data_IF_516440578675
#
_entry.id   IF_516440578675
#
_cell.length_a   1.000
_cell.length_b   1.000
_cell.length_c   1.000
_cell.angle_alpha   90.00
_cell.angle_beta   90.00
_cell.angle_gamma   90.00
#
_symmetry.space_group_name_H-M   'P 1'
#
loop_
_entity.id
_entity.type
_entity.pdbx_description
1 polymer ?
#
# COMPACT_ATOMS: atom_id res chain seq x y z
N UNK A 1 -16.04 -59.84 -3.42
CA UNK A 1 -16.83 -60.37 -2.89
C UNK A 1 -18.10 -59.81 -2.29
N UNK A 2 -19.18 -59.55 -2.19
CA UNK A 2 -20.18 -59.25 -1.26
C UNK A 2 -20.93 -57.78 -1.13
N UNK A 3 -21.52 -57.22 -1.86
CA UNK A 3 -23.06 -56.40 -1.87
C UNK A 3 -23.25 -56.77 -0.54
N UNK A 4 -24.57 -55.25 -0.11
CA UNK A 4 -25.46 -55.45 0.36
C UNK A 4 -25.81 -53.87 0.86
N UNK A 5 -26.78 -53.45 -0.17
CA UNK A 5 -27.96 -53.05 -0.56
C UNK A 5 -29.32 -52.79 0.79
N UNK A 6 -30.11 -51.89 1.09
CA UNK A 6 -31.19 -51.53 1.00
C UNK A 6 -31.53 -51.26 2.63
N UNK A 7 -32.43 -50.10 2.98
CA UNK A 7 -33.80 -50.32 2.33
C UNK A 7 -34.43 -48.39 2.29
N UNK A 8 -35.00 -48.28 1.54
CA UNK A 8 -35.92 -47.13 1.85
C UNK A 8 -36.69 -47.21 2.81
N UNK A 9 -37.39 -45.63 3.69
CA UNK A 9 -38.79 -46.28 4.17
C UNK A 9 -39.33 -44.51 3.79
N UNK A 10 -40.55 -44.51 2.88
CA UNK A 10 -41.11 -43.81 2.98
C UNK A 10 -42.09 -43.23 3.84
N UNK A 11 -42.71 -42.34 4.39
CA UNK A 11 -44.13 -42.20 5.15
C UNK A 11 -44.57 -40.66 4.93
N UNK A 12 -45.86 -40.70 4.19
CA UNK A 12 -46.68 -39.29 3.71
C UNK A 12 -47.94 -40.41 5.48
N UNK A 13 -47.87 -38.61 5.70
CA UNK A 13 -49.32 -38.59 6.25
C UNK A 13 -49.74 -36.72 6.29
N UNK A 14 -50.70 -36.59 5.39
CA UNK A 14 -51.89 -36.07 5.57
C UNK A 14 -52.25 -34.48 6.19
N UNK A 15 -53.16 -33.87 5.37
CA UNK A 15 -53.64 -32.86 5.37
C UNK A 15 -54.84 -32.37 6.30
N UNK A 16 -55.26 -31.55 7.15
CA UNK A 16 -56.20 -31.12 7.98
C UNK A 16 -56.75 -29.79 7.35
N UNK A 17 -57.49 -29.68 6.85
CA UNK A 17 -58.34 -28.32 6.84
C UNK A 17 -59.46 -27.59 7.57
N UNK A 18 -58.87 -27.05 8.54
CA UNK A 18 -60.22 -26.39 9.32
C UNK A 18 -60.63 -24.90 8.94
N UNK A 19 -61.48 -24.58 8.55
CA UNK A 19 -62.43 -23.39 7.69
C UNK A 19 -63.21 -23.04 9.44
N UNK A 20 -62.64 -21.67 9.83
CA UNK A 20 -63.74 -21.27 10.86
C UNK A 20 -63.91 -19.99 10.34
N UNK A 21 -65.29 -19.07 9.95
CA UNK A 21 -65.31 -17.91 10.13
C UNK A 21 -65.94 -17.61 11.46
N UNK A 22 -65.46 -16.22 11.54
CA UNK A 22 -66.85 -15.41 12.36
C UNK A 22 -66.61 -13.78 12.62
N UNK A 23 -67.35 -12.95 12.30
CA UNK A 23 -66.96 -11.91 12.17
C UNK A 23 -66.87 -11.40 13.31
N UNK A 24 -66.48 -9.79 13.62
CA UNK A 24 -67.40 -9.09 14.77
C UNK A 24 -65.95 -7.55 14.74
N UNK A 25 -66.70 -6.75 14.46
CA UNK A 25 -66.50 -5.19 14.88
C UNK A 25 -65.39 -4.43 14.93
N UNK A 26 -65.77 -3.68 13.91
CA UNK A 26 -64.65 -2.33 14.14
C UNK A 26 -64.23 -1.55 15.50
N UNK A 27 -63.06 -0.89 15.09
CA UNK A 27 -62.51 0.15 15.85
C UNK A 27 -61.25 0.41 15.57
N UNK A 28 -61.36 1.87 14.71
CA UNK A 28 -60.29 2.44 14.16
C UNK A 28 -59.25 3.10 14.88
N UNK A 29 -58.43 2.54 14.71
CA UNK A 29 -57.17 2.62 15.23
C UNK A 29 -55.98 2.71 14.25
N UNK A 30 -55.66 4.12 13.68
CA UNK A 30 -54.97 5.09 13.40
C UNK A 30 -53.37 4.55 13.10
N UNK A 31 -53.30 3.42 12.67
CA UNK A 31 -51.56 2.57 12.52
C UNK A 31 -50.88 3.64 11.55
N UNK A 32 -50.12 3.98 12.12
CA UNK A 32 -48.82 4.76 11.71
C UNK A 32 -47.87 3.37 11.39
N UNK A 33 -48.01 3.02 10.07
CA UNK A 33 -47.03 2.36 9.23
C UNK A 33 -46.20 3.08 8.73
N UNK A 34 -44.61 2.70 10.28
CA UNK A 34 -43.46 3.49 10.42
C UNK A 34 -42.77 2.02 9.56
N UNK A 35 -42.40 2.54 7.97
CA UNK A 35 -41.79 1.94 6.54
C UNK A 35 -40.12 1.81 7.69
N UNK A 36 -40.16 1.09 7.84
CA UNK A 36 -38.28 1.10 8.35
C UNK A 36 -37.82 0.28 7.08
N UNK A 37 -37.34 1.02 5.95
CA UNK A 37 -36.48 0.63 5.02
C UNK A 37 -35.63 0.40 5.78
N UNK A 38 -35.21 -0.56 6.43
CA UNK A 38 -34.48 -1.24 6.37
C UNK A 38 -33.35 -1.95 5.25
N UNK A 39 -32.59 -0.79 5.13
CA UNK A 39 -31.60 -0.42 3.58
C UNK A 39 -30.74 -1.92 4.01
N UNK A 40 -31.06 -3.13 3.10
CA UNK A 40 -30.12 -4.14 2.77
C UNK A 40 -28.67 -3.91 2.53
N UNK A 41 -27.68 -3.37 3.61
CA UNK A 41 -26.58 -3.76 3.31
C UNK A 41 -26.62 -4.88 2.18
N UNK A 42 -26.24 -4.61 1.52
CA UNK A 42 -25.39 -6.05 0.24
C UNK A 42 -24.35 -6.80 1.03
N UNK A 43 -24.28 -7.91 1.62
CA UNK A 43 -22.99 -8.28 2.13
C UNK A 43 -21.97 -8.78 1.29
N UNK A 44 -21.16 -8.39 1.89
CA UNK A 44 -19.53 -8.37 1.06
C UNK A 44 -19.10 -9.16 1.02
N UNK A 45 -18.45 -10.11 0.31
CA UNK A 45 -18.04 -11.47 -0.09
C UNK A 45 -17.21 -11.80 -0.83
N UNK A 46 -16.13 -12.76 -1.08
CA UNK A 46 -15.19 -13.32 -1.96
C UNK A 46 -13.82 -13.02 -1.77
N UNK A 47 -12.91 -13.03 -2.46
CA UNK A 47 -11.55 -12.93 -2.40
C UNK A 47 -10.90 -12.11 -3.13
N UNK A 48 -10.28 -11.20 -2.81
CA UNK A 48 -8.97 -10.48 -3.60
C UNK A 48 -7.23 -10.37 -3.15
N UNK A 49 -6.70 -10.35 -4.30
CA UNK A 49 -5.21 -10.01 -4.03
C UNK A 49 -5.10 -9.01 -4.19
N UNK A 50 -4.23 -7.97 -3.56
CA UNK A 50 -3.12 -6.53 -3.47
C UNK A 50 -1.83 -6.96 -3.32
N UNK A 51 -0.97 -6.88 -4.32
CA UNK A 51 0.45 -6.82 -4.78
C UNK A 51 0.69 -5.78 -5.58
N UNK A 52 2.26 -5.69 -4.53
CA UNK A 52 2.89 -4.92 -5.38
C UNK A 52 3.97 -4.11 -4.24
N UNK A 53 3.54 -2.58 -4.29
CA UNK A 53 4.63 -1.65 -3.63
C UNK A 53 4.66 -2.04 -2.22
N UNK A 54 5.70 -2.24 -1.63
CA UNK A 54 6.45 -2.71 -0.46
C UNK A 54 6.04 -1.06 0.66
N UNK A 55 5.98 -0.16 0.05
CA UNK A 55 5.88 1.48 0.55
C UNK A 55 4.54 1.56 1.04
N UNK A 56 3.82 0.58 0.02
CA UNK A 56 2.25 0.50 0.50
C UNK A 56 1.66 -0.17 0.98
N UNK A 57 2.52 -1.11 1.59
CA UNK A 57 2.02 -2.18 1.82
C UNK A 57 1.69 -2.31 3.69
N UNK A 58 2.30 -1.72 4.12
CA UNK A 58 2.05 -1.61 5.76
C UNK A 58 0.19 -0.69 5.87
N UNK A 59 0.07 0.30 5.04
CA UNK A 59 -1.47 0.46 4.91
C UNK A 59 -2.42 -0.49 4.42
N UNK A 60 -1.91 -1.32 3.13
CA UNK A 60 -3.12 -2.24 2.91
C UNK A 60 -3.16 -3.24 3.91
N UNK A 61 -2.05 -3.43 4.40
CA UNK A 61 -2.30 -4.41 5.44
C UNK A 61 -3.48 -4.16 6.45
N UNK A 62 -3.25 -2.91 7.29
CA UNK A 62 -3.89 -2.56 7.96
C UNK A 62 -5.37 -2.51 7.77
N UNK A 63 -5.68 -2.09 6.33
CA UNK A 63 -7.19 -1.63 5.74
C UNK A 63 -7.57 -2.94 4.89
N UNK A 64 -6.77 -4.25 5.00
CA UNK A 64 -7.17 -5.85 4.82
C UNK A 64 -7.82 -6.00 6.24
N UNK A 65 -6.95 -6.30 7.24
CA UNK A 65 -7.55 -6.45 8.50
C UNK A 65 -8.45 -5.80 9.15
N UNK A 66 -8.59 -4.73 9.16
CA UNK A 66 -9.71 -4.06 9.95
C UNK A 66 -10.83 -3.75 8.86
N UNK A 67 -10.77 -3.90 7.92
CA UNK A 67 -11.83 -4.24 6.71
C UNK A 67 -12.63 -5.88 7.07
N UNK A 68 -11.67 -6.73 6.89
CA UNK A 68 -11.86 -7.79 7.23
C UNK A 68 -12.81 -8.50 8.86
N UNK A 69 -12.19 -7.49 9.68
CA UNK A 69 -13.20 -7.97 10.58
C UNK A 69 -14.32 -7.28 10.58
N UNK A 70 -14.69 -5.74 9.98
CA UNK A 70 -16.22 -5.41 9.52
C UNK A 70 -16.77 -6.55 8.68
N UNK A 71 -15.66 -7.14 7.23
CA UNK A 71 -16.79 -8.12 6.73
C UNK A 71 -16.28 -9.42 6.35
N UNK A 72 -16.94 -10.01 7.58
CA UNK A 72 -15.84 -11.15 7.55
C UNK A 72 -16.29 -12.84 6.94
N UNK A 73 -17.19 -12.46 5.96
CA UNK A 73 -17.40 -12.99 4.03
C UNK A 73 -16.27 -12.82 3.34
N UNK A 74 -15.80 -11.80 3.76
CA UNK A 74 -14.59 -11.23 2.61
C UNK A 74 -13.36 -11.90 2.89
N UNK A 75 -12.67 -11.87 1.96
CA UNK A 75 -11.25 -12.02 2.10
C UNK A 75 -9.90 -11.24 1.42
N UNK A 76 -9.12 -10.21 1.67
CA UNK A 76 -7.95 -9.63 1.18
C UNK A 76 -6.38 -10.38 1.98
N UNK A 77 -6.07 -10.74 0.96
CA UNK A 77 -4.87 -10.59 0.82
C UNK A 77 -3.51 -9.77 0.30
N UNK A 78 -2.75 -9.28 0.94
CA UNK A 78 -1.68 -8.09 0.71
C UNK A 78 -0.39 -8.86 0.74
N UNK A 79 0.06 -8.55 -0.57
CA UNK A 79 1.38 -9.18 -0.94
C UNK A 79 2.42 -8.02 -1.44
N UNK A 80 4.18 -7.84 -1.22
CA UNK A 80 4.54 -7.45 -1.84
C UNK A 80 5.33 -7.52 -2.76
N UNK A 81 6.77 -7.35 -3.53
CA UNK A 81 7.10 -7.23 -4.92
C UNK A 81 7.89 -6.17 -5.77
N UNK A 82 7.37 -5.28 -4.84
CA UNK A 82 7.87 -3.87 -5.62
C UNK A 82 6.51 -3.53 -6.77
N UNK A 83 6.58 -2.25 -6.86
CA UNK A 83 5.71 -1.79 -7.84
C UNK A 83 5.47 -1.81 -9.15
N UNK A 84 6.54 -2.36 -10.12
CA UNK A 84 6.30 -2.87 -11.29
C UNK A 84 5.72 -4.17 -11.12
N UNK A 85 5.87 -5.44 -9.97
CA UNK A 85 5.09 -6.56 -10.09
C UNK A 85 3.42 -6.31 -9.91
N UNK A 86 3.48 -5.16 -8.96
CA UNK A 86 1.87 -5.52 -8.62
C UNK A 86 1.23 -4.85 -9.79
N UNK A 87 2.05 -3.65 -10.77
CA UNK A 87 1.34 -3.08 -11.97
C UNK A 87 1.38 -4.63 -13.13
N UNK A 88 2.39 -5.40 -13.53
CA UNK A 88 2.02 -6.22 -14.25
C UNK A 88 1.00 -7.28 -14.40
N UNK A 89 0.94 -7.55 -12.70
CA UNK A 89 -0.22 -8.68 -12.28
C UNK A 89 -1.24 -8.14 -12.19
N UNK A 90 -1.46 -6.95 -12.49
CA UNK A 90 -3.17 -6.09 -12.28
C UNK A 90 -3.31 -6.13 -14.02
N UNK A 91 -2.36 -5.72 -14.77
CA UNK A 91 -2.77 -5.60 -16.09
C UNK A 91 -3.08 -7.05 -16.95
N UNK A 92 -1.98 -8.09 -16.58
CA UNK A 92 -2.59 -9.24 -16.61
C UNK A 92 -3.88 -10.06 -16.21
N UNK A 93 -4.40 -9.25 -15.11
CA UNK A 93 -5.29 -9.95 -14.08
C UNK A 93 -5.15 -11.32 -13.20
N UNK A 94 -4.22 -11.27 -13.01
CA UNK A 94 -3.25 -12.17 -12.00
C UNK A 94 -3.60 -11.81 -10.87
N UNK A 95 -4.01 -10.40 -10.18
CA UNK A 95 -4.54 -9.62 -9.17
C UNK A 95 -5.35 -9.12 -9.82
N UNK A 96 -6.27 -8.84 -8.31
CA UNK A 96 -7.45 -7.29 -8.16
C UNK A 96 -6.66 -6.34 -8.04
N UNK A 97 -5.79 -6.12 -7.70
CA UNK A 97 -4.99 -4.43 -7.34
C UNK A 97 -3.60 -5.15 -7.91
N UNK A 98 -3.24 -3.62 -8.23
CA UNK A 98 -2.08 -3.80 -8.26
C UNK A 98 -1.43 -2.45 -7.29
N UNK A 99 -0.56 -2.49 -6.36
CA UNK A 99 0.05 -1.41 -5.44
C UNK A 99 0.79 -0.54 -6.51
N UNK A 100 1.06 0.62 -5.95
CA UNK A 100 1.92 1.50 -6.43
C UNK A 100 2.74 2.91 -6.67
N UNK A 101 3.86 2.91 -6.33
CA UNK A 101 4.66 4.26 -5.74
C UNK A 101 4.61 5.21 -7.16
N UNK A 102 4.35 4.54 -8.15
CA UNK A 102 4.43 5.33 -9.49
C UNK A 102 3.48 4.95 -10.30
N UNK A 103 3.37 6.33 -11.58
CA UNK A 103 2.58 5.89 -12.67
C UNK A 103 2.52 4.70 -13.15
N UNK A 104 1.63 3.80 -13.82
CA UNK A 104 1.76 2.73 -14.30
C UNK A 104 2.14 3.05 -15.84
N UNK A 105 2.23 3.93 -16.52
CA UNK A 105 2.92 4.31 -17.57
C UNK A 105 4.53 4.31 -17.32
N UNK A 106 4.90 4.51 -16.33
CA UNK A 106 6.12 4.70 -15.69
C UNK A 106 7.12 3.03 -15.81
N UNK A 107 6.23 2.13 -15.89
CA UNK A 107 6.37 0.89 -15.76
C UNK A 107 6.18 -0.02 -16.74
N UNK A 108 4.89 0.28 -17.13
CA UNK A 108 4.02 -0.86 -18.14
C UNK A 108 4.48 0.10 -19.78
N UNK A 109 4.36 -0.72 -21.02
CA UNK A 109 4.06 -0.34 -22.32
C UNK A 109 2.68 0.33 -22.16
N UNK A 110 2.66 1.17 -22.91
CA UNK A 110 1.71 2.32 -23.22
C UNK A 110 -0.09 1.20 -23.40
N UNK A 111 -0.19 0.34 -24.03
CA UNK A 111 -1.14 -0.87 -24.48
C UNK A 111 -1.67 -1.53 -23.52
N UNK A 112 -0.48 -1.71 -22.28
CA UNK A 112 -0.69 -2.43 -20.84
C UNK A 112 -1.17 -1.33 -19.95
N UNK A 113 -0.84 -0.63 -19.82
CA UNK A 113 -0.80 0.59 -19.06
C UNK A 113 -2.34 1.18 -19.06
N UNK A 114 -2.55 1.78 -20.46
CA UNK A 114 -3.91 1.95 -20.21
C UNK A 114 -5.40 1.07 -20.19
N UNK A 115 -4.82 -0.11 -19.24
CA UNK A 115 -5.84 -1.48 -19.18
C UNK A 115 -6.41 -1.07 -18.01
N UNK A 116 -5.03 -0.18 -16.93
CA UNK A 116 -5.38 -0.08 -15.68
C UNK A 116 -6.57 1.29 -15.43
N UNK A 117 -6.94 1.41 -14.25
CA UNK A 117 -7.77 2.14 -13.88
C UNK A 117 -6.75 2.46 -12.36
N UNK A 118 -6.66 3.71 -12.41
CA UNK A 118 -5.84 4.35 -11.33
C UNK A 118 -6.78 4.90 -10.24
N UNK A 119 -6.13 4.63 -9.16
CA UNK A 119 -7.28 5.09 -7.70
C UNK A 119 -5.82 5.18 -6.74
N UNK A 120 -5.72 6.82 -6.12
CA UNK A 120 -4.83 7.73 -5.53
C UNK A 120 -5.35 7.01 -4.15
N UNK A 121 -4.69 6.52 -3.58
CA UNK A 121 -4.69 6.22 -2.03
C UNK A 121 -4.21 7.33 -1.00
N UNK A 122 -3.39 7.59 -0.73
CA UNK A 122 -2.41 8.58 -0.17
C UNK A 122 -0.96 9.13 -0.87
N UNK A 123 -0.38 9.68 0.04
CA UNK A 123 0.81 10.16 -0.40
C UNK A 123 1.94 9.94 0.47
N UNK A 124 2.82 9.19 0.13
CA UNK A 124 4.22 8.97 0.85
C UNK A 124 5.74 10.14 0.68
N UNK A 125 6.04 10.25 1.41
CA UNK A 125 7.91 10.63 1.26
C UNK A 125 8.98 9.81 1.55
N UNK A 126 10.11 9.96 0.76
CA UNK A 126 11.21 8.69 1.03
C UNK A 126 12.23 9.65 0.95
N UNK A 127 13.27 8.90 1.75
CA UNK A 127 14.59 9.67 2.47
C UNK A 127 15.37 8.75 2.14
N UNK A 128 16.34 9.27 2.07
CA UNK A 128 17.84 8.90 2.28
C UNK A 128 18.14 8.35 3.92
N UNK A 129 18.37 6.64 3.66
CA UNK A 129 18.64 6.24 5.54
C UNK A 129 19.50 5.80 5.49
N UNK A 130 20.63 6.07 6.49
CA UNK A 130 21.98 5.17 6.47
C UNK A 130 22.46 4.69 7.65
N UNK A 131 23.28 3.37 7.56
CA UNK A 131 23.25 3.04 9.42
C UNK A 131 23.88 3.81 10.32
N UNK A 132 23.22 3.62 11.48
CA UNK A 132 23.62 5.00 12.78
C UNK A 132 24.70 4.93 13.01
N UNK A 133 26.13 4.53 12.43
CA UNK A 133 27.42 5.13 12.20
C UNK A 133 27.73 5.74 11.64
N UNK A 134 27.18 6.52 10.69
CA UNK A 134 27.49 7.40 9.74
C UNK A 134 27.20 8.26 10.63
N UNK A 135 27.69 9.54 10.26
CA UNK A 135 28.12 10.74 11.02
C UNK A 135 27.06 12.13 10.52
N UNK A 136 27.06 11.55 9.14
CA UNK A 136 26.24 12.65 8.41
C UNK A 136 24.71 12.54 8.38
N UNK A 137 24.20 13.65 8.76
CA UNK A 137 22.77 13.88 9.21
C UNK A 137 21.84 14.79 7.37
N UNK A 138 22.93 15.69 7.21
CA UNK A 138 22.14 16.14 5.56
C UNK A 138 23.29 15.39 4.12
N UNK A 139 22.75 15.93 3.46
CA UNK A 139 23.04 15.74 1.96
C UNK A 139 22.73 16.92 0.95
N UNK A 140 23.24 17.28 0.32
CA UNK A 140 22.79 18.06 -1.04
C UNK A 140 22.43 16.93 -2.30
N UNK A 141 21.65 17.83 -3.12
CA UNK A 141 21.25 16.63 -4.68
C UNK A 141 22.50 16.53 -4.65
N UNK A 142 23.53 17.23 -5.21
CA UNK A 142 24.46 16.77 -5.68
C UNK A 142 25.60 15.90 -5.07
N UNK A 143 25.55 16.00 -3.56
CA UNK A 143 26.08 14.80 -3.19
C UNK A 143 25.65 13.75 -2.73
N UNK A 144 24.35 13.88 -2.78
CA UNK A 144 23.26 12.40 -3.00
C UNK A 144 23.71 11.74 -3.95
N UNK A 145 23.43 12.74 -5.64
CA UNK A 145 23.75 11.86 -6.48
C UNK A 145 24.98 11.15 -7.02
N UNK A 146 26.58 11.99 -6.63
CA UNK A 146 27.61 11.61 -6.53
C UNK A 146 27.54 10.00 -5.48
N UNK A 147 27.35 10.26 -4.13
CA UNK A 147 27.04 8.84 -3.58
C UNK A 147 26.53 7.74 -4.41
N UNK A 148 25.37 7.86 -4.96
CA UNK A 148 24.15 6.83 -5.55
C UNK A 148 24.84 6.60 -6.73
N UNK A 149 25.77 7.39 -7.80
CA UNK A 149 26.22 7.08 -9.08
C UNK A 149 27.79 6.81 -8.76
N UNK A 150 28.19 6.49 -7.87
CA UNK A 150 29.62 6.04 -7.05
C UNK A 150 31.07 6.47 -7.55
N UNK A 151 30.55 7.73 -7.73
CA UNK A 151 31.84 9.09 -7.82
C UNK A 151 32.31 9.21 -6.34
N UNK A 152 31.10 9.64 -5.47
CA UNK A 152 31.75 9.61 -3.65
C UNK A 152 31.70 8.02 -3.18
N UNK A 153 32.70 7.77 -2.54
CA UNK A 153 33.13 6.37 -2.38
C UNK A 153 33.60 6.80 -0.60
N UNK A 154 33.23 7.87 -0.07
CA UNK A 154 33.64 7.74 1.01
C UNK A 154 32.87 8.59 2.51
N UNK A 155 32.72 8.58 3.55
CA UNK A 155 31.53 9.07 3.70
C UNK A 155 32.84 10.72 4.19
N UNK A 156 33.95 10.62 4.23
CA UNK A 156 34.55 12.34 4.90
C UNK A 156 34.40 12.50 3.31
N UNK A 157 34.02 12.88 2.34
CA UNK A 157 34.06 13.64 1.02
C UNK A 157 33.28 14.31 1.19
N UNK A 158 31.47 14.10 2.05
CA UNK A 158 30.83 14.89 2.80
C UNK A 158 30.53 15.04 3.68
N UNK A 159 31.55 15.27 4.54
CA UNK A 159 31.98 16.16 5.81
C UNK A 159 31.55 15.07 6.53
N UNK A 160 31.52 13.44 6.53
CA UNK A 160 31.48 12.15 7.65
C UNK A 160 32.55 12.04 8.39
N UNK A 161 32.92 10.77 8.79
CA UNK A 161 34.12 10.06 9.56
C UNK A 161 35.08 9.26 8.11
N UNK A 162 35.53 8.81 8.45
CA UNK A 162 36.57 7.90 7.18
C UNK A 162 36.00 6.70 7.26
N UNK A 163 34.77 6.89 6.29
CA UNK A 163 34.09 5.28 6.53
C UNK A 163 33.40 5.13 4.74
N UNK A 164 34.05 4.03 4.36
CA UNK A 164 33.20 3.49 3.19
C UNK A 164 31.94 4.06 2.97
N UNK A 165 31.86 4.12 2.19
CA UNK A 165 30.40 4.21 1.90
C UNK A 165 29.44 2.55 1.00
N UNK A 166 28.58 2.00 1.55
CA UNK A 166 28.34 1.26 0.90
C UNK A 166 26.57 1.01 0.46
N UNK A 167 26.39 1.08 -0.88
CA UNK A 167 25.39 1.73 -1.41
C UNK A 167 24.37 -0.03 -1.31
N UNK A 168 23.34 0.48 -0.67
CA UNK A 168 21.98 -0.80 -1.09
C UNK A 168 21.04 -0.37 -2.31
N UNK A 169 20.90 -0.71 -3.15
CA UNK A 169 20.40 -0.41 -4.51
C UNK A 169 18.35 -1.91 -4.28
N UNK A 170 17.60 -1.03 -5.22
CA UNK A 170 16.64 -2.10 -5.32
C UNK A 170 16.49 -2.45 -6.79
N UNK A 171 15.76 -3.53 -6.76
CA UNK A 171 15.08 -3.82 -8.31
C UNK A 171 14.46 -2.76 -8.97
N UNK A 172 14.49 -2.89 -10.15
CA UNK A 172 13.62 -2.03 -11.18
C UNK A 172 12.80 -2.20 -11.31
N UNK A 173 12.12 -3.31 -10.69
CA UNK A 173 10.46 -3.27 -10.15
C UNK A 173 10.28 -2.42 -9.06
N UNK A 174 11.43 -2.03 -8.38
CA UNK A 174 10.67 -0.88 -6.88
C UNK A 174 10.22 0.05 -7.30
N UNK A 175 9.21 0.53 -7.12
CA UNK A 175 8.89 1.71 -7.55
C UNK A 175 9.16 3.30 -6.37
N UNK A 176 9.72 2.76 -5.13
CA UNK A 176 10.75 3.31 -4.23
C UNK A 176 11.79 3.96 -5.28
N UNK A 177 12.59 2.65 -5.71
CA UNK A 177 13.84 3.20 -6.38
C UNK A 177 13.26 4.19 -7.68
N UNK A 178 12.45 3.64 -8.71
CA UNK A 178 11.95 4.98 -9.24
C UNK A 178 11.54 6.34 -9.32
N UNK A 179 10.33 6.45 -7.57
CA UNK A 179 10.54 7.52 -7.46
C UNK A 179 12.01 8.47 -6.47
N UNK A 180 12.96 7.74 -5.96
CA UNK A 180 14.03 8.07 -5.34
C UNK A 180 14.66 8.63 -6.72
N UNK A 181 15.29 8.19 -7.72
CA UNK A 181 15.60 8.49 -8.69
C UNK A 181 15.71 9.46 -9.76
N UNK A 182 14.20 9.69 -9.57
CA UNK A 182 13.16 10.77 -10.43
C UNK A 182 13.15 12.00 -9.65
N UNK A 183 13.09 12.20 -8.29
CA UNK A 183 13.40 13.07 -7.58
C UNK A 183 14.36 13.37 -6.86
N UNK A 184 15.22 12.48 -6.17
CA UNK A 184 16.56 12.52 -5.60
C UNK A 184 17.50 12.82 -6.38
N UNK A 185 17.88 12.07 -7.34
CA UNK A 185 18.59 11.66 -8.24
C UNK A 185 19.01 12.62 -9.75
N UNK A 186 17.75 13.29 -10.27
CA UNK A 186 17.44 13.90 -11.33
C UNK A 186 17.26 13.16 -12.33
N UNK A 187 16.92 11.87 -12.34
CA UNK A 187 16.85 10.68 -13.34
C UNK A 187 18.15 9.83 -13.34
N UNK A 188 19.35 9.91 -12.83
CA UNK A 188 20.63 9.51 -13.19
C UNK A 188 20.44 8.24 -12.95
N UNK A 189 21.15 7.38 -13.19
CA UNK A 189 20.88 5.92 -12.49
C UNK A 189 22.00 5.52 -11.63
N UNK A 190 21.55 4.98 -10.59
CA UNK A 190 22.20 4.08 -9.58
C UNK A 190 23.45 3.53 -9.99
N UNK A 191 24.79 3.24 -9.24
CA UNK A 191 25.71 2.62 -9.37
C UNK A 191 25.53 1.09 -9.96
N UNK A 192 26.19 0.18 -10.95
CA UNK A 192 25.84 -1.28 -10.52
C UNK A 192 26.87 -1.96 -10.44
N UNK A 193 26.99 -3.13 -9.60
CA UNK A 193 27.88 -4.27 -10.15
C UNK A 193 28.51 -4.27 -8.66
N UNK A 194 28.51 -3.23 -7.75
CA UNK A 194 29.44 -2.47 -6.50
C UNK A 194 28.02 -3.02 -5.08
N UNK A 195 26.66 -2.74 -5.24
CA UNK A 195 26.50 -2.20 -4.64
C UNK A 195 25.66 -3.67 -4.39
N UNK A 196 24.91 -3.68 -3.29
CA UNK A 196 24.42 -5.08 -2.71
C UNK A 196 22.64 -4.42 -2.91
N UNK A 197 21.98 -5.41 -3.39
CA UNK A 197 20.06 -5.19 -4.12
C UNK A 197 19.89 -5.90 -3.30
N UNK A 198 18.59 -4.89 -2.64
CA UNK A 198 17.06 -5.88 -1.19
C UNK A 198 16.38 -5.14 -2.23
N UNK A 199 15.20 -6.62 -2.63
CA UNK A 199 13.93 -6.51 -2.89
C UNK A 199 12.77 -6.02 -2.51
N UNK A 200 13.03 -5.81 -1.04
CA UNK A 200 11.89 -5.04 -0.24
C UNK A 200 12.67 -3.59 0.85
N UNK A 201 11.37 -2.85 1.21
CA UNK A 201 11.81 -2.39 2.34
C UNK A 201 12.66 -2.63 3.73
N UNK A 202 11.78 -3.73 3.53
CA UNK A 202 11.98 -4.83 5.42
C UNK A 202 13.32 -5.49 4.70
N UNK A 203 13.83 -5.91 4.07
CA UNK A 203 15.15 -6.30 3.18
C UNK A 203 15.96 -4.85 3.78
N UNK A 204 15.81 -3.94 2.71
CA UNK A 204 16.46 -2.94 2.73
C UNK A 204 16.82 -1.97 4.37
N UNK A 205 16.05 -2.08 5.63
CA UNK A 205 16.12 -2.07 7.07
C UNK A 205 16.77 -3.00 7.25
N UNK A 206 16.88 -4.32 7.28
CA UNK A 206 17.41 -5.18 8.09
C UNK A 206 19.14 -5.22 7.50
N UNK A 207 19.17 -4.90 6.05
CA UNK A 207 20.64 -5.35 5.68
C UNK A 207 21.14 -3.56 6.06
N UNK A 208 20.51 -2.43 5.97
CA UNK A 208 21.11 -1.00 6.51
C UNK A 208 21.68 -1.02 7.80
N UNK A 209 21.13 -1.60 9.08
CA UNK A 209 21.05 -2.26 10.20
C UNK A 209 22.78 -2.75 10.65
N UNK A 210 22.94 -4.03 9.58
CA UNK A 210 23.56 -4.88 9.75
C UNK A 210 24.85 -4.33 8.84
N UNK A 211 24.96 -3.27 8.23
CA UNK A 211 26.08 -2.66 7.26
C UNK A 211 26.74 -1.75 7.43
N UNK A 212 28.03 -1.14 8.41
CA UNK A 212 28.26 0.08 8.44
C UNK A 212 28.56 0.53 7.16
N UNK A 213 28.18 2.20 7.54
CA UNK A 213 28.62 2.98 6.51
C UNK A 213 27.49 2.70 4.81
N UNK A 214 26.50 1.73 5.50
CA UNK A 214 25.56 1.78 4.19
C UNK A 214 24.88 3.30 4.37
N UNK A 215 24.43 2.87 3.22
CA UNK A 215 23.00 4.11 2.56
C UNK A 215 22.07 3.35 1.30
N UNK A 216 21.07 3.27 1.75
CA UNK A 216 19.73 3.61 0.74
C UNK A 216 18.50 4.13 1.02
N UNK A 217 17.39 3.73 0.37
CA UNK A 217 16.51 4.90 0.72
C UNK A 217 14.78 3.97 1.28
N UNK A 218 14.36 4.71 2.13
CA UNK A 218 12.75 4.41 2.48
C UNK A 218 11.91 5.19 2.43
N UNK A 219 10.73 4.67 2.74
CA UNK A 219 9.36 5.55 2.71
C UNK A 219 9.29 5.67 4.34
N UNK A 220 8.40 6.73 4.64
CA UNK A 220 7.84 7.60 5.30
C UNK A 220 7.06 6.81 6.13
N UNK A 221 6.50 6.03 5.46
CA UNK A 221 6.06 4.66 5.95
C UNK A 221 6.27 3.78 7.44
N UNK A 222 7.83 3.30 6.09
CA UNK A 222 8.40 2.34 6.96
C UNK A 222 9.33 2.62 8.16
N UNK A 223 9.65 3.71 8.53
CA UNK A 223 10.09 4.47 9.58
C UNK A 223 9.43 5.21 10.46
N UNK A 224 7.83 5.13 10.06
CA UNK A 224 7.14 5.53 11.70
C UNK A 224 7.04 4.42 12.41
N UNK A 225 7.63 3.21 12.46
CA UNK A 225 7.50 2.18 13.08
C UNK A 225 8.91 1.92 13.68
N UNK A 226 9.12 2.46 14.97
CA UNK A 226 10.09 2.45 16.06
C UNK A 226 11.11 1.38 15.75
N UNK A 227 10.69 -0.08 15.33
CA UNK A 227 11.26 -0.94 15.31
C UNK A 227 12.45 -1.26 14.35
N UNK A 228 11.78 -0.13 13.08
CA UNK A 228 12.00 -0.72 11.93
C UNK A 228 12.73 0.79 11.55
N UNK A 229 12.99 1.61 12.43
CA UNK A 229 13.64 3.43 12.50
C UNK A 229 15.10 2.75 13.48
N UNK A 230 14.64 2.02 14.48
CA UNK A 230 15.87 1.31 15.29
C UNK A 230 17.34 1.11 14.94
N UNK A 231 18.47 1.79 15.02
CA UNK A 231 19.82 1.61 14.28
C UNK A 231 20.32 2.30 13.08
N UNK A 232 19.01 3.26 12.66
CA UNK A 232 18.89 4.06 11.21
C UNK A 232 19.25 5.39 11.32
N UNK A 233 19.87 6.36 11.03
CA UNK A 233 19.40 7.70 10.45
C UNK A 233 18.96 8.02 9.51
N UNK A 234 17.61 8.88 9.65
CA UNK A 234 17.08 9.83 8.42
C UNK A 234 17.93 10.87 7.92
N UNK A 235 18.34 11.25 6.52
CA UNK A 235 19.24 12.12 6.24
C UNK A 235 18.48 13.64 5.59
N UNK A 236 18.62 14.75 6.29
CA UNK A 236 17.76 15.63 5.05
C UNK A 236 18.15 15.68 3.73
N UNK A 237 17.73 16.50 3.21
CA UNK A 237 17.83 16.76 1.64
C UNK A 237 17.55 18.26 1.73
N UNK A 238 18.90 18.43 1.05
CA UNK A 238 19.25 20.17 0.95
C UNK A 238 18.58 21.14 1.77
N UNK A 239 19.09 20.55 3.29
CA UNK A 239 18.62 21.19 4.99
C UNK A 239 17.16 20.94 4.96
N UNK A 240 16.48 20.15 4.19
CA UNK A 240 15.43 19.87 4.64
C UNK A 240 14.75 18.84 5.14
N UNK A 241 14.04 18.51 6.16
CA UNK A 241 14.08 17.06 6.89
C UNK A 241 12.63 16.76 6.04
N UNK A 242 12.39 15.54 6.24
CA UNK A 242 10.93 14.81 5.53
C UNK A 242 9.84 14.74 6.76
N UNK A 243 9.27 15.70 6.65
CA UNK A 243 7.85 15.51 7.96
C UNK A 243 6.81 15.88 6.99
N UNK A 244 5.39 15.41 7.66
CA UNK A 244 4.15 15.73 6.46
C UNK A 244 4.13 17.15 6.34
N UNK A 245 4.09 17.90 6.76
CA UNK A 245 4.18 19.27 6.63
C UNK A 245 5.27 19.73 5.79
N UNK A 246 6.61 19.16 5.27
CA UNK A 246 7.26 19.06 4.49
C UNK A 246 7.09 19.05 3.20
N UNK A 247 6.71 18.09 3.41
CA UNK A 247 6.29 16.75 2.18
C UNK A 247 4.84 17.76 1.62
N UNK A 248 3.65 17.86 2.52
CA UNK A 248 2.54 18.27 2.12
C UNK A 248 3.05 20.01 1.75
N UNK A 249 3.50 20.64 2.11
CA UNK A 249 3.66 21.76 1.60
C UNK A 249 4.61 22.12 0.08
N UNK A 250 5.41 20.76 -0.14
CA UNK A 250 5.98 21.07 -1.37
C UNK A 250 7.94 21.31 -1.07
N UNK A 251 8.16 21.57 0.15
CA UNK A 251 9.65 22.00 0.25
C UNK A 251 10.33 20.63 0.43
N UNK A 252 9.86 19.46 0.82
CA UNK A 252 10.63 17.77 0.58
C UNK A 252 9.84 17.55 -0.66
N UNK A 253 11.14 17.80 -1.78
CA UNK A 253 10.54 17.63 -3.26
C UNK A 253 10.51 15.55 -3.27
N UNK A 254 11.26 14.74 -2.55
CA UNK A 254 11.14 13.00 -2.76
C UNK A 254 10.10 12.21 -2.15
N UNK A 255 8.83 12.85 -3.01
CA UNK A 255 7.82 11.99 -2.72
C UNK A 255 6.77 11.48 -3.36
N UNK A 256 5.91 10.67 -3.43
CA UNK A 256 4.94 10.42 -4.64
C UNK A 256 3.28 10.13 -4.43
N UNK A 257 2.55 10.21 -4.84
CA UNK A 257 1.44 9.22 -4.50
C UNK A 257 1.62 7.74 -4.49
N UNK A 258 1.30 6.99 -3.73
CA UNK A 258 0.50 6.12 -3.50
C UNK A 258 -1.02 5.32 -4.50
N UNK A 259 -1.40 4.62 -5.44
CA UNK A 259 -1.77 3.71 -6.28
C UNK A 259 -2.66 2.59 -5.91
N UNK A 260 -3.43 2.28 -5.54
CA UNK A 260 -4.29 0.93 -6.12
C UNK A 260 -4.69 1.33 -7.45
N UNK A 261 -4.09 -0.28 -8.79
CA UNK A 261 -4.80 -0.22 -10.13
C UNK A 261 -5.29 -1.10 -9.83
N UNK A 262 -6.34 -1.30 -10.70
CA UNK A 262 -7.59 -2.20 -11.00
C UNK A 262 -7.38 -2.56 -12.21
N UNK A 263 -7.30 -3.80 -12.99
CA UNK A 263 -7.85 -3.69 -14.62
C UNK A 263 -9.17 -4.01 -14.89
N UNK A 264 -9.41 -2.59 -15.45
CA UNK A 264 -10.77 -1.74 -15.99
C UNK A 264 -11.29 -1.25 -14.53
N UNK A 265 -12.59 -0.87 -14.59
CA UNK A 265 -13.24 -0.53 -13.27
C UNK A 265 -13.25 -1.35 -11.97
N UNK A 266 -13.28 -1.05 -10.83
CA UNK A 266 -13.23 -1.85 -9.36
C UNK A 266 -14.85 -1.98 -9.43
N UNK A 267 -15.04 -3.23 -8.66
CA UNK A 267 -16.41 -3.88 -8.78
C UNK A 267 -16.56 -4.65 -7.30
N UNK A 268 -17.45 -4.55 -7.27
CA UNK A 268 -18.13 -5.50 -5.60
C UNK A 268 -16.89 -5.70 -4.82
N UNK A 269 -16.33 -6.21 -4.53
CA UNK A 269 -15.01 -6.66 -3.18
C UNK A 269 -14.11 -5.80 -3.16
N UNK A 270 -13.55 -5.35 -4.58
CA UNK A 270 -12.39 -4.79 -4.91
C UNK A 270 -12.49 -3.00 -4.64
N UNK A 271 -14.10 -3.03 -4.99
CA UNK A 271 -14.31 -1.46 -4.96
C UNK A 271 -14.67 -1.31 -3.45
N UNK A 272 -15.29 -1.64 -2.94
CA UNK A 272 -15.43 -1.81 -1.52
C UNK A 272 -14.26 -1.54 -0.61
N UNK A 273 -13.34 -2.05 -1.17
CA UNK A 273 -11.92 -2.11 0.13
C UNK A 273 -11.07 -1.07 -0.38
N UNK A 274 -11.03 -0.84 -1.97
CA UNK A 274 -10.75 0.74 -2.37
C UNK A 274 -11.49 1.62 -1.11
N UNK A 275 -12.63 1.99 -1.54
CA UNK A 275 -13.70 2.86 -1.19
C UNK A 275 -13.37 2.67 0.60
N UNK A 276 -12.72 2.13 1.36
CA UNK A 276 -12.73 1.44 2.93
C UNK A 276 -11.28 2.53 2.90
N UNK A 277 -10.25 2.36 2.20
CA UNK A 277 -9.03 2.45 2.63
C UNK A 277 -8.67 3.85 2.43
N UNK A 278 -9.51 4.50 1.27
CA UNK A 278 -9.56 5.96 0.52
C UNK A 278 -10.84 7.08 1.86
N UNK A 279 -11.64 6.13 2.40
CA UNK A 279 -12.65 6.63 3.25
C UNK A 279 -12.26 7.52 3.71
N UNK A 280 -12.91 8.43 4.07
CA UNK A 280 -13.28 9.15 5.60
C UNK A 280 -12.47 8.80 7.11
N UNK A 281 -13.04 7.75 7.36
CA UNK A 281 -13.11 7.17 8.49
C UNK A 281 -11.57 6.29 8.54
N UNK A 282 -10.60 6.17 7.66
CA UNK A 282 -10.00 5.76 7.33
C UNK A 282 -8.40 6.28 7.30
N UNK A 283 -8.70 7.70 7.44
CA UNK A 283 -7.81 9.10 7.67
C UNK A 283 -6.91 9.02 8.32
N UNK A 284 -7.82 8.58 9.88
CA UNK A 284 -6.73 8.77 10.95
C UNK A 284 -5.29 7.58 10.85
N UNK A 285 -6.05 6.47 10.12
CA UNK A 285 -4.96 5.46 10.06
C UNK A 285 -3.80 5.56 9.18
N UNK A 286 -4.41 6.40 8.33
CA UNK A 286 -3.07 6.48 6.80
C UNK A 286 -2.64 7.81 7.48
N UNK A 287 -2.43 8.40 8.48
CA UNK A 287 -1.40 9.33 8.88
C UNK A 287 -0.84 8.65 9.89
N UNK A 288 -1.61 8.09 11.16
CA UNK A 288 -0.76 7.36 11.83
C UNK A 288 0.42 6.23 11.63
N UNK A 289 0.53 5.54 10.06
CA UNK A 289 1.14 5.18 9.37
C UNK A 289 2.03 5.70 8.56
N UNK A 290 2.03 7.16 8.94
CA UNK A 290 3.37 7.86 8.43
C UNK A 290 2.90 8.20 6.58
N UNK A 291 1.65 8.46 6.29
CA UNK A 291 1.46 8.51 4.92
C UNK A 291 0.53 10.12 5.04
N UNK A 292 0.18 10.61 3.83
CA UNK A 292 -0.20 12.27 4.14
C UNK A 292 -1.45 11.53 3.30
N UNK A 293 -3.05 12.24 3.91
CA UNK A 293 -4.34 12.29 2.98
C UNK A 293 -4.11 13.09 1.80
N UNK A 294 -4.85 12.77 0.94
CA UNK A 294 -4.54 13.35 -0.46
C UNK A 294 -5.32 14.96 -0.09
N UNK A 295 -6.26 14.50 0.53
CA UNK A 295 -7.20 16.29 0.91
C UNK A 295 -5.76 17.15 1.96
N UNK A 296 -4.92 16.73 2.20
CA UNK A 296 -4.02 17.44 3.18
C UNK A 296 -2.56 18.06 2.12
N UNK A 297 -2.58 17.70 1.38
CA UNK A 297 -1.89 17.98 -0.26
C UNK A 297 -1.87 19.66 -0.37
N UNK A 298 -1.06 20.36 -0.09
CA UNK A 298 -0.56 21.68 -0.95
C UNK A 298 -0.07 21.77 -2.32
N UNK A 299 0.88 20.93 -2.58
CA UNK A 299 1.77 20.26 -3.40
C UNK A 299 0.95 19.38 -4.50
N UNK A 300 1.14 19.31 -5.66
CA UNK A 300 0.86 18.25 -6.40
C UNK A 300 1.80 18.41 -7.87
N UNK A 301 1.28 16.83 -8.00
CA UNK A 301 1.97 16.22 -9.27
C UNK A 301 1.50 15.51 -10.18
#
# INVERSE_FOLDING_TARGET
>A
MKNKSLKSIIAAVAVTLMVGALAGCSSTSKSTTSTDTATSQTEITGSITASGSTALQPLAEEAAKTFQEKNTKATVTVQGGGSGTGLKDSAAGNVQIGNSDVFAEEKLPADQAKLLVDHKVCVVGFAAVVNEKVTVTNLTKEQLVGIFTGTIKNWKEVGGSDMKIVILNRPTSSGTRATFKKYALGGKEEAQGTALTEDSSGAVSKTLKATEGSISYLASSFLTNDANKQGLKVLQFGGVEMTPETIASGKYDIWSYEHMYTKGEATDLTKSFIDYITGADFKATVTKLGYIPIADMKATR
#
